data_IF_181757682745
#
_entry.id   IF_181757682745
#
_cell.length_a   1.000
_cell.length_b   1.000
_cell.length_c   1.000
_cell.angle_alpha   90.00
_cell.angle_beta   90.00
_cell.angle_gamma   90.00
#
_symmetry.space_group_name_H-M   'P 1'
#
loop_
_entity.id
_entity.type
_entity.pdbx_description
1 polymer ?
#
# COMPACT_ATOMS: atom_id res chain seq x y z
N UNK A 1 -40.55 25.42 -24.67
CA UNK A 1 -40.88 25.56 -22.65
C UNK A 1 -39.99 23.99 -21.98
N UNK A 2 -39.72 23.05 -22.27
CA UNK A 2 -39.78 21.83 -21.17
C UNK A 2 -38.07 22.19 -21.21
N UNK A 3 -37.10 22.99 -21.99
CA UNK A 3 -35.90 22.68 -22.14
C UNK A 3 -35.63 24.09 -21.05
N UNK A 4 -36.02 24.88 -20.61
CA UNK A 4 -36.13 25.97 -19.79
C UNK A 4 -36.00 25.80 -18.20
N UNK A 5 -37.57 24.32 -18.07
CA UNK A 5 -37.50 23.81 -16.90
C UNK A 5 -37.05 22.79 -16.20
N UNK A 6 -36.16 22.35 -17.23
CA UNK A 6 -35.16 21.32 -16.84
C UNK A 6 -34.39 21.98 -16.42
N UNK A 7 -33.37 23.12 -17.32
CA UNK A 7 -32.30 23.36 -16.76
C UNK A 7 -32.40 24.22 -15.30
N UNK A 8 -33.52 25.08 -15.05
CA UNK A 8 -34.22 25.53 -13.61
C UNK A 8 -33.75 24.68 -12.67
N UNK A 9 -34.48 23.23 -12.67
CA UNK A 9 -34.04 21.78 -12.16
C UNK A 9 -32.90 21.55 -11.81
N UNK A 10 -32.05 21.61 -13.04
CA UNK A 10 -30.75 20.87 -12.47
C UNK A 10 -29.74 22.24 -12.26
N UNK A 11 -30.60 23.34 -11.96
CA UNK A 11 -29.67 24.47 -10.99
C UNK A 11 -29.80 24.07 -9.55
N UNK A 12 -31.12 23.98 -9.28
CA UNK A 12 -31.37 23.18 -7.91
C UNK A 12 -31.24 22.29 -7.63
N UNK A 13 -30.66 21.16 -8.24
CA UNK A 13 -30.37 19.95 -7.86
C UNK A 13 -29.11 20.01 -8.79
N UNK A 14 -28.05 19.92 -8.13
CA UNK A 14 -26.70 20.03 -9.07
C UNK A 14 -26.29 18.92 -8.86
N UNK A 15 -26.93 17.89 -7.57
CA UNK A 15 -26.48 16.41 -7.40
C UNK A 15 -26.87 15.23 -8.47
N UNK A 16 -28.22 15.64 -8.68
CA UNK A 16 -29.18 14.63 -9.52
C UNK A 16 -28.41 14.42 -11.00
N UNK A 17 -28.53 13.11 -11.67
CA UNK A 17 -27.64 12.74 -12.97
C UNK A 17 -29.02 13.79 -13.68
N UNK A 18 -28.49 14.30 -14.84
CA UNK A 18 -29.31 15.29 -15.87
C UNK A 18 -30.28 14.19 -16.79
N UNK A 19 -29.78 13.17 -17.25
CA UNK A 19 -29.93 12.09 -18.00
C UNK A 19 -29.19 10.49 -17.45
N UNK A 20 -30.49 9.79 -17.39
CA UNK A 20 -29.96 8.47 -16.11
C UNK A 20 -28.90 7.50 -16.21
N UNK A 21 -27.65 8.40 -16.71
CA UNK A 21 -26.01 7.36 -16.98
C UNK A 21 -25.11 8.55 -15.53
N UNK A 22 -24.63 7.54 -14.71
CA UNK A 22 -23.88 7.96 -13.60
C UNK A 22 -22.42 8.85 -13.58
N UNK A 23 -22.36 9.45 -15.00
CA UNK A 23 -20.95 9.99 -15.37
C UNK A 23 -20.96 11.56 -15.30
N UNK A 24 -22.24 12.26 -15.48
CA UNK A 24 -22.62 13.18 -15.51
C UNK A 24 -22.74 14.50 -14.51
N UNK A 25 -21.82 13.64 -13.48
CA UNK A 25 -21.77 14.51 -11.96
C UNK A 25 -20.57 15.38 -12.22
N UNK A 26 -20.82 16.82 -12.39
CA UNK A 26 -19.20 17.55 -12.22
C UNK A 26 -18.18 17.09 -11.75
N UNK A 27 -17.06 17.06 -12.14
CA UNK A 27 -15.62 16.56 -11.13
C UNK A 27 -15.46 17.65 -10.27
N UNK A 28 -15.97 19.01 -9.77
CA UNK A 28 -15.83 20.11 -9.16
C UNK A 28 -17.17 19.50 -7.84
N UNK A 29 -17.83 19.19 -8.43
CA UNK A 29 -18.69 18.43 -7.11
C UNK A 29 -18.12 17.22 -6.24
N UNK A 30 -17.84 16.16 -7.33
CA UNK A 30 -17.25 15.10 -6.45
C UNK A 30 -15.91 14.81 -5.92
N UNK A 31 -14.70 15.73 -6.52
CA UNK A 31 -13.22 15.55 -6.20
C UNK A 31 -13.33 16.41 -4.87
N UNK A 32 -14.15 17.19 -4.36
CA UNK A 32 -13.76 17.51 -2.92
C UNK A 32 -14.33 16.77 -1.78
N UNK A 33 -15.65 15.75 -2.01
CA UNK A 33 -15.77 14.49 -1.02
C UNK A 33 -14.88 13.57 -1.01
N UNK A 34 -13.89 13.41 -2.02
CA UNK A 34 -13.60 12.41 -2.21
C UNK A 34 -12.10 12.58 -2.03
N UNK A 35 -11.72 14.18 -2.02
CA UNK A 35 -10.63 14.32 -1.04
C UNK A 35 -10.63 14.35 0.60
N UNK A 36 -11.99 15.32 1.00
CA UNK A 36 -12.47 14.94 2.32
C UNK A 36 -12.13 13.06 2.79
N UNK A 37 -13.01 12.29 1.85
CA UNK A 37 -12.89 11.17 2.34
C UNK A 37 -11.56 10.48 2.47
N UNK A 38 -10.72 10.72 1.59
CA UNK A 38 -9.18 10.36 1.56
C UNK A 38 -8.71 11.30 3.30
N UNK A 39 -8.98 12.24 3.15
CA UNK A 39 -8.01 12.65 4.15
C UNK A 39 -8.46 12.41 5.47
N UNK A 40 -9.77 12.18 5.77
CA UNK A 40 -10.50 11.79 6.51
C UNK A 40 -10.21 10.34 7.07
N UNK A 41 -9.71 9.38 6.22
CA UNK A 41 -9.29 7.84 6.05
C UNK A 41 -7.88 8.05 7.04
N UNK A 42 -7.14 9.06 6.30
CA UNK A 42 -5.87 9.38 6.26
C UNK A 42 -5.52 9.36 8.26
N UNK A 43 -5.85 10.52 8.39
CA UNK A 43 -6.08 11.02 9.87
C UNK A 43 -6.77 9.74 10.32
N UNK A 44 -7.74 8.97 10.24
CA UNK A 44 -8.05 8.22 10.90
C UNK A 44 -6.76 7.31 11.51
N UNK A 45 -6.25 6.85 10.70
CA UNK A 45 -4.80 5.51 10.06
C UNK A 45 -3.86 6.21 10.95
N UNK A 46 -3.57 7.27 10.68
CA UNK A 46 -2.77 8.10 11.83
C UNK A 46 -2.93 8.14 13.18
N UNK A 47 -4.23 8.57 13.49
CA UNK A 47 -4.37 8.30 14.97
C UNK A 47 -4.49 7.10 15.38
N UNK A 48 -4.97 5.95 14.44
CA UNK A 48 -5.02 5.31 15.03
C UNK A 48 -3.45 4.34 15.31
N UNK A 49 -2.42 4.42 14.79
CA UNK A 49 -1.47 3.78 14.85
C UNK A 49 -0.90 4.54 16.32
N UNK A 50 -0.81 6.17 16.54
CA UNK A 50 -0.60 6.77 17.74
C UNK A 50 -1.39 5.89 18.98
N UNK A 51 -2.56 5.67 18.94
CA UNK A 51 -3.78 5.89 19.99
C UNK A 51 -3.63 3.93 20.56
N UNK A 52 -3.69 3.21 19.27
CA UNK A 52 -4.15 1.83 19.64
C UNK A 52 -3.07 0.98 19.62
N UNK A 53 -1.83 1.47 18.93
CA UNK A 53 -0.60 0.90 18.80
C UNK A 53 0.01 0.69 20.04
N UNK A 54 -0.20 0.13 21.35
CA UNK A 54 0.41 0.10 22.66
C UNK A 54 1.67 -0.32 22.21
N UNK A 55 2.01 -1.59 21.87
CA UNK A 55 2.99 -2.30 21.36
C UNK A 55 2.94 -2.95 20.07
N UNK A 56 4.07 -1.99 19.82
CA UNK A 56 5.14 -2.54 18.37
C UNK A 56 5.47 -3.44 18.63
N UNK A 57 5.79 -4.51 17.38
CA UNK A 57 6.31 -5.71 17.46
C UNK A 57 7.68 -5.86 17.45
N UNK A 58 8.40 -6.63 18.53
CA UNK A 58 10.17 -6.33 18.32
C UNK A 58 11.01 -6.43 16.78
N UNK A 59 10.07 -7.31 15.45
CA UNK A 59 10.40 -7.12 14.14
C UNK A 59 10.24 -6.19 13.83
N UNK A 60 9.80 -5.28 14.09
CA UNK A 60 9.85 -3.81 13.25
C UNK A 60 10.93 -2.29 13.86
N UNK A 61 11.43 -3.10 15.27
CA UNK A 61 12.94 -2.28 15.56
C UNK A 61 13.74 -1.94 15.00
N UNK A 62 14.40 -0.90 14.63
CA UNK A 62 15.37 -0.56 13.93
C UNK A 62 16.38 -0.81 13.72
N UNK A 63 16.57 -1.91 15.14
CA UNK A 63 17.41 -3.03 15.19
C UNK A 63 17.44 -4.12 14.32
N UNK A 64 16.20 -4.51 15.00
CA UNK A 64 16.03 -6.06 13.84
C UNK A 64 15.98 -5.53 12.78
N UNK A 65 15.72 -4.40 12.08
CA UNK A 65 15.46 -4.52 10.37
C UNK A 65 17.02 -4.59 9.89
N UNK A 66 17.46 -3.68 10.99
CA UNK A 66 19.77 -3.31 10.84
C UNK A 66 20.19 -4.97 10.87
N UNK A 67 19.51 -5.57 11.93
CA UNK A 67 20.81 -7.17 11.76
C UNK A 67 19.67 -7.87 10.65
N UNK A 68 18.37 -7.96 10.11
CA UNK A 68 17.82 -8.68 9.13
C UNK A 68 18.64 -8.24 7.80
N UNK A 69 18.87 -7.10 7.74
CA UNK A 69 19.88 -6.38 6.81
C UNK A 69 21.56 -7.22 6.80
N UNK A 70 21.78 -7.02 7.78
CA UNK A 70 23.04 -7.97 7.97
C UNK A 70 23.44 -9.15 7.48
N UNK A 71 21.92 -10.18 8.22
CA UNK A 71 21.90 -11.33 7.85
C UNK A 71 21.66 -11.38 6.17
N UNK A 72 21.28 -10.48 4.97
CA UNK A 72 20.91 -10.45 4.03
C UNK A 72 20.08 -11.94 3.54
N UNK A 73 20.05 -11.77 2.72
CA UNK A 73 19.28 -13.41 1.67
C UNK A 73 19.95 -14.82 1.69
N UNK A 74 20.43 -14.98 3.28
CA UNK A 74 21.15 -15.69 3.40
C UNK A 74 20.29 -16.57 5.06
N UNK A 75 19.66 -17.96 4.99
CA UNK A 75 18.96 -18.69 5.83
C UNK A 75 20.02 -19.37 6.41
N UNK A 76 19.69 -19.61 8.25
CA UNK A 76 20.51 -20.15 8.86
C UNK A 76 20.24 -21.36 9.02
N UNK A 77 20.64 -22.22 9.20
CA UNK A 77 19.76 -23.84 9.05
C UNK A 77 19.98 -24.40 10.41
N UNK A 78 19.39 -24.75 11.82
CA UNK A 78 19.42 -25.66 12.76
C UNK A 78 20.23 -26.64 12.60
N UNK A 79 20.25 -27.81 11.67
CA UNK A 79 21.05 -28.74 10.83
C UNK A 79 21.48 -28.25 9.46
N UNK A 80 22.90 -28.06 8.75
CA UNK A 80 23.18 -28.08 8.12
C UNK A 80 23.71 -26.42 7.99
N UNK A 81 24.69 -26.23 6.47
CA UNK A 81 25.48 -25.00 5.90
C UNK A 81 23.75 -23.96 5.49
N UNK A 82 24.65 -22.99 6.15
CA UNK A 82 23.33 -21.33 5.73
C UNK A 82 23.32 -22.02 4.29
N UNK A 83 22.17 -21.10 3.95
CA UNK A 83 21.40 -21.48 2.34
C UNK A 83 20.85 -20.24 2.03
N UNK A 84 20.88 -19.73 0.91
CA UNK A 84 20.45 -19.04 0.35
C UNK A 84 18.88 -18.79 0.38
N UNK A 85 18.08 -17.50 0.76
CA UNK A 85 16.64 -17.07 0.40
C UNK A 85 16.60 -16.75 -0.66
N UNK A 86 14.82 -17.10 -1.13
CA UNK A 86 14.58 -17.18 -2.27
C UNK A 86 15.47 -16.85 -3.65
N UNK A 87 16.46 -17.57 -3.76
CA UNK A 87 17.24 -18.28 -5.13
C UNK A 87 16.45 -17.69 -6.56
N UNK A 88 15.60 -18.29 -6.87
CA UNK A 88 15.06 -17.84 -7.87
C UNK A 88 14.72 -16.40 -8.17
N UNK A 89 14.29 -16.05 -7.35
CA UNK A 89 13.78 -14.35 -7.52
C UNK A 89 15.57 -13.55 -7.38
N UNK A 90 16.48 -14.09 -6.65
CA UNK A 90 17.53 -13.75 -6.77
C UNK A 90 18.55 -13.96 -8.02
N UNK A 91 18.23 -14.86 -8.64
CA UNK A 91 18.85 -15.39 -9.94
C UNK A 91 20.64 -15.70 -9.45
N UNK A 92 20.07 -16.67 -8.11
CA UNK A 92 21.31 -17.17 -7.95
C UNK A 92 21.21 -18.43 -8.38
N UNK A 93 22.58 -19.33 -9.22
CA UNK A 93 23.07 -20.39 -9.99
C UNK A 93 22.35 -21.43 -9.28
N UNK A 94 21.76 -22.22 -9.53
CA UNK A 94 22.04 -23.86 -9.05
C UNK A 94 23.09 -24.47 -8.70
N UNK A 95 24.68 -24.37 -8.97
CA UNK A 95 25.38 -24.67 -8.59
C UNK A 95 25.97 -23.97 -7.18
N UNK A 96 25.09 -22.88 -6.48
CA UNK A 96 25.95 -22.30 -5.63
C UNK A 96 24.45 -22.98 -4.33
N UNK A 97 25.18 -23.33 -3.81
CA UNK A 97 23.79 -24.02 -2.54
C UNK A 97 24.26 -23.29 -1.23
N UNK A 98 25.33 -22.49 -0.84
CA UNK A 98 25.17 -21.59 0.10
C UNK A 98 26.07 -20.60 -0.08
N UNK A 99 26.55 -19.54 1.00
CA UNK A 99 27.37 -18.52 1.17
C UNK A 99 28.79 -18.95 0.80
N UNK A 100 28.97 -20.03 1.40
CA UNK A 100 30.21 -20.72 1.58
C UNK A 100 31.27 -21.27 0.66
N UNK A 101 30.17 -21.30 -0.80
CA UNK A 101 30.19 -22.07 -1.91
C UNK A 101 30.90 -20.99 -3.07
N UNK A 102 30.86 -19.47 -2.67
CA UNK A 102 31.60 -18.41 -3.11
C UNK A 102 32.78 -17.77 -2.57
N UNK A 103 33.77 -18.73 -2.22
CA UNK A 103 34.56 -18.45 -1.95
C UNK A 103 36.26 -18.57 -2.34
N UNK A 104 35.78 -19.05 -4.11
CA UNK A 104 36.82 -18.87 -5.04
C UNK A 104 36.59 -18.08 -6.37
N UNK A 105 36.18 -17.02 -5.90
CA UNK A 105 35.86 -16.11 -6.95
C UNK A 105 36.71 -14.88 -6.80
#
# INVERSE_FOLDING_TARGET
>A
MARAQVERWAAEHPTAPRVGKFFEVPLSYVFPRVAAGLAAAGALWYLNEALFWTHKPESLSPEFLEEKKKIGDVAQRMNGPPVYLNPFSNRIPGSILGPEDVKDA
#
